data_IF_585865979508
#
_entry.id   IF_585865979508
#
_cell.length_a   1.000
_cell.length_b   1.000
_cell.length_c   1.000
_cell.angle_alpha   90.00
_cell.angle_beta   90.00
_cell.angle_gamma   90.00
#
_symmetry.space_group_name_H-M   'P 1'
#
loop_
_entity.id
_entity.type
_entity.pdbx_description
1 polymer ?
#
# COMPACT_ATOMS: atom_id res chain seq x y z
N UNK A 1 -17.45 -4.00 -10.04
CA UNK A 1 -17.16 -3.27 -8.55
C UNK A 1 -19.00 -3.94 -7.74
N UNK A 2 -19.17 -4.37 -7.31
CA UNK A 2 -20.45 -4.06 -6.43
C UNK A 2 -20.11 -4.10 -4.78
N UNK A 3 -20.98 -3.14 -4.40
CA UNK A 3 -20.70 -2.31 -2.92
C UNK A 3 -20.67 -3.75 -1.96
N UNK A 4 -22.01 -4.60 -2.13
CA UNK A 4 -22.33 -5.89 -1.31
C UNK A 4 -20.99 -6.83 -1.02
N UNK A 5 -20.34 -6.76 -1.92
CA UNK A 5 -19.29 -8.23 -1.98
C UNK A 5 -17.82 -7.25 -1.56
N UNK A 6 -17.65 -6.20 -1.09
CA UNK A 6 -16.65 -4.92 -0.63
C UNK A 6 -15.83 -4.96 -1.68
N UNK A 7 -16.56 -4.73 -3.19
CA UNK A 7 -15.52 -3.98 -3.88
C UNK A 7 -15.75 -2.60 -4.11
N UNK A 8 -14.72 -1.82 -4.78
CA UNK A 8 -14.22 -0.32 -4.75
C UNK A 8 -12.35 -0.59 -4.57
N UNK A 9 -12.05 1.04 -5.34
CA UNK A 9 -10.43 1.00 -5.20
C UNK A 9 -10.15 0.85 -3.89
N UNK A 10 -10.02 1.16 -3.41
CA UNK A 10 -9.79 0.99 -1.84
C UNK A 10 -9.64 -0.20 -1.37
N UNK A 11 -10.58 -0.83 -1.16
CA UNK A 11 -10.56 -2.13 -0.72
C UNK A 11 -9.50 -3.21 -1.47
N UNK A 12 -10.23 -3.30 -2.72
CA UNK A 12 -9.40 -3.78 -4.22
C UNK A 12 -7.61 -3.60 -4.17
N UNK A 13 -7.21 -2.49 -3.87
CA UNK A 13 -5.63 -1.98 -4.10
C UNK A 13 -5.80 -2.26 -2.54
N UNK A 14 -6.27 -2.55 -1.00
CA UNK A 14 -5.49 -2.70 0.38
C UNK A 14 -4.28 -2.67 0.33
N UNK A 15 -3.45 -3.44 -0.84
CA UNK A 15 -2.21 -3.47 -0.36
C UNK A 15 -0.99 -2.72 -0.80
N UNK A 16 -2.00 -1.71 -1.13
CA UNK A 16 -0.83 -0.39 -1.69
C UNK A 16 -0.93 0.28 -0.02
N UNK A 17 -2.33 -0.15 0.52
CA UNK A 17 -1.91 0.75 2.46
C UNK A 17 -0.82 -0.19 2.87
N UNK A 18 -1.05 -1.40 2.49
CA UNK A 18 -0.15 -2.98 3.45
C UNK A 18 1.19 -2.34 3.27
N UNK A 19 2.22 -2.20 2.17
CA UNK A 19 3.47 -1.73 2.55
C UNK A 19 3.78 -0.55 2.81
N UNK A 20 2.47 0.67 2.32
CA UNK A 20 3.19 1.76 3.38
C UNK A 20 3.34 1.64 4.91
N UNK A 21 2.37 0.31 5.45
CA UNK A 21 2.40 0.40 6.76
C UNK A 21 3.67 -0.21 6.79
N UNK A 22 4.41 -1.05 5.99
CA UNK A 22 5.45 -2.47 6.50
C UNK A 22 6.60 -1.41 6.62
N UNK A 23 6.77 0.01 5.80
CA UNK A 23 8.19 0.79 5.38
C UNK A 23 7.67 1.79 6.89
N UNK A 24 6.75 2.41 6.84
CA UNK A 24 6.50 3.85 7.89
C UNK A 24 5.52 3.19 9.43
N UNK A 25 5.46 2.50 9.70
CA UNK A 25 5.04 1.93 10.68
C UNK A 25 3.42 1.93 10.91
N UNK A 26 3.32 2.04 12.32
CA UNK A 26 1.81 2.62 12.80
C UNK A 26 0.57 3.91 11.83
N UNK A 27 -0.31 3.84 11.69
CA UNK A 27 -0.91 4.59 11.11
C UNK A 27 -1.10 5.56 12.04
N UNK A 28 -1.69 6.60 12.45
CA UNK A 28 -2.36 7.62 13.59
C UNK A 28 -3.67 7.94 12.81
N UNK A 29 -3.94 8.39 11.79
CA UNK A 29 -4.88 9.55 11.46
C UNK A 29 -4.56 9.09 9.93
N UNK A 30 -5.88 9.39 9.36
CA UNK A 30 -6.63 9.29 7.67
C UNK A 30 -7.21 10.11 7.49
N UNK A 31 -7.01 11.21 6.19
CA UNK A 31 -7.87 12.27 5.46
C UNK A 31 -8.15 11.54 4.07
N UNK A 32 -9.06 11.35 3.53
CA UNK A 32 -9.16 11.05 2.29
C UNK A 32 -10.29 11.59 1.12
N UNK A 33 -10.60 11.79 0.58
CA UNK A 33 -11.12 11.76 -0.99
C UNK A 33 -11.46 11.00 -1.76
N UNK A 34 -12.62 9.88 -1.94
CA UNK A 34 -12.76 8.94 -2.43
C UNK A 34 -14.30 9.14 -3.37
N UNK A 35 -14.33 8.27 -4.61
CA UNK A 35 -15.62 8.21 -5.04
C UNK A 35 -15.95 7.72 -6.60
N UNK A 36 -16.97 7.95 -7.24
CA UNK A 36 -17.12 7.05 -8.42
C UNK A 36 -16.56 8.63 -9.48
N UNK A 37 -16.05 8.85 -9.95
CA UNK A 37 -15.29 9.95 -10.46
C UNK A 37 -15.22 9.70 -12.13
N UNK A 38 -15.67 8.41 -12.65
CA UNK A 38 -15.60 8.41 -14.26
C UNK A 38 -17.34 7.25 -14.93
N UNK A 39 -17.47 6.87 -16.04
CA UNK A 39 -18.31 6.02 -16.62
C UNK A 39 -18.22 4.67 -16.44
N UNK A 40 -17.00 4.45 -15.68
CA UNK A 40 -17.11 2.83 -15.54
C UNK A 40 -18.61 1.95 -14.77
N UNK A 41 -19.18 1.12 -15.29
CA UNK A 41 -19.96 0.44 -14.87
C UNK A 41 -19.77 -0.20 -13.50
N UNK A 42 -19.50 0.51 -12.52
CA UNK A 42 -19.22 0.10 -10.52
C UNK A 42 -20.30 0.76 -10.36
N UNK A 43 -20.34 0.37 -8.74
CA UNK A 43 -21.42 0.49 -7.83
C UNK A 43 -20.74 1.36 -6.45
N UNK A 44 -18.89 1.35 -6.76
CA UNK A 44 -18.27 1.67 -5.77
C UNK A 44 -17.26 2.63 -6.37
N UNK A 45 -16.45 3.08 -5.30
CA UNK A 45 -15.42 4.05 -5.93
C UNK A 45 -14.17 3.59 -6.50
N UNK A 46 -13.82 4.35 -7.69
CA UNK A 46 -13.09 4.02 -8.63
C UNK A 46 -11.86 4.64 -8.90
N UNK A 47 -11.33 6.11 -7.83
CA UNK A 47 -10.66 7.00 -7.29
C UNK A 47 -10.57 6.47 -6.11
N UNK A 48 -9.17 7.32 -5.29
CA UNK A 48 -9.23 7.56 -4.27
C UNK A 48 -7.82 8.45 -3.88
N UNK A 49 -7.72 9.30 -2.98
CA UNK A 49 -6.76 10.06 -2.74
C UNK A 49 -6.52 10.09 -1.45
N UNK A 50 -5.75 9.53 -0.20
CA UNK A 50 -5.58 9.35 0.87
C UNK A 50 -4.55 9.83 1.48
N UNK A 51 -4.65 10.51 2.61
CA UNK A 51 -3.71 11.22 3.49
C UNK A 51 -3.32 10.10 4.90
N UNK A 52 -2.11 10.06 4.92
CA UNK A 52 -1.71 9.11 6.31
C UNK A 52 -0.90 10.31 7.43
N UNK A 53 -1.07 9.80 8.41
CA UNK A 53 -0.42 10.79 9.20
C UNK A 53 -0.04 9.23 10.05
N UNK A 54 1.17 8.81 10.29
CA UNK A 54 1.81 8.23 10.87
C UNK A 54 2.16 8.42 12.35
N UNK A 55 2.23 7.19 13.42
CA UNK A 55 2.66 7.77 14.80
C UNK A 55 4.52 8.48 14.74
N UNK A 56 5.26 7.92 13.95
CA UNK A 56 6.70 8.95 13.92
C UNK A 56 6.41 9.87 13.24
N UNK A 57 5.48 10.47 13.49
CA UNK A 57 5.08 12.06 12.51
C UNK A 57 6.00 12.00 10.75
N UNK A 58 6.10 10.45 10.39
CA UNK A 58 5.89 10.63 8.67
C UNK A 58 4.65 10.78 7.86
N UNK A 59 4.62 11.61 7.05
CA UNK A 59 3.01 11.33 6.29
C UNK A 59 3.29 10.98 4.76
N UNK A 60 2.26 10.13 4.66
CA UNK A 60 1.97 9.47 3.11
C UNK A 60 0.76 9.81 2.56
N UNK A 61 0.79 10.04 0.93
CA UNK A 61 0.19 10.28 0.19
C UNK A 61 -0.22 8.83 -0.54
N UNK A 62 -1.13 8.34 -0.88
CA UNK A 62 -1.54 7.16 -1.59
C UNK A 62 -2.76 7.71 -2.64
N UNK A 63 -2.62 7.54 -3.86
CA UNK A 63 -3.49 7.62 -5.60
C UNK A 63 -3.63 6.13 -5.62
N UNK A 64 -5.07 5.87 -5.57
CA UNK A 64 -5.28 4.77 -5.99
C UNK A 64 -7.08 4.57 -6.95
N UNK A 65 -6.64 4.57 -8.40
CA UNK A 65 -7.41 4.41 -9.48
C UNK A 65 -7.57 3.15 -10.41
N UNK A 66 -8.65 3.21 -10.81
CA UNK A 66 -9.45 2.05 -12.12
C UNK A 66 -8.99 2.70 -13.21
N UNK A 67 -8.35 4.38 -13.68
CA UNK A 67 -8.51 4.78 -14.75
C UNK A 67 -7.23 4.54 -15.67
N UNK A 68 -5.97 5.15 -14.71
CA UNK A 68 -5.08 5.36 -15.30
C UNK A 68 -4.43 4.66 -16.45
N UNK A 69 -4.22 5.20 -17.42
CA UNK A 69 -3.64 4.28 -19.09
C UNK A 69 -2.69 5.26 -19.28
N UNK A 70 -1.13 5.02 -19.73
CA UNK A 70 -0.66 3.19 -19.00
C UNK A 70 -0.98 2.94 -17.52
N UNK A 71 -1.09 1.84 -16.84
CA UNK A 71 -0.86 1.30 -16.17
C UNK A 71 0.10 1.61 -15.18
N UNK A 72 0.04 1.96 -13.94
CA UNK A 72 0.91 2.70 -13.16
C UNK A 72 0.76 2.15 -11.78
N UNK A 73 1.95 1.87 -11.35
CA UNK A 73 2.43 0.92 -9.41
C UNK A 73 3.94 1.34 -9.40
N UNK A 74 3.99 2.35 -8.41
CA UNK A 74 5.19 3.03 -7.98
C UNK A 74 5.18 3.73 -6.64
N UNK A 75 6.04 4.10 -6.13
CA UNK A 75 6.62 4.81 -4.52
C UNK A 75 7.37 5.09 -4.68
N UNK A 76 7.26 6.21 -3.99
CA UNK A 76 8.65 7.31 -3.52
C UNK A 76 8.82 7.46 -2.11
N UNK A 77 9.96 6.82 -1.34
CA UNK A 77 10.29 7.26 0.05
C UNK A 77 11.11 8.65 -0.09
N UNK A 78 10.84 9.74 0.16
CA UNK A 78 11.90 10.83 0.67
C UNK A 78 11.63 10.96 2.02
N UNK A 79 13.69 11.12 2.29
CA UNK A 79 13.84 11.43 3.65
C UNK A 79 15.46 12.07 4.10
N UNK A 80 15.65 12.27 4.70
CA UNK A 80 16.89 13.24 5.06
C UNK A 80 18.47 12.55 4.37
N UNK A 81 18.32 11.28 4.36
CA UNK A 81 19.66 10.95 3.44
C UNK A 81 19.61 9.98 2.07
N UNK A 82 18.56 10.62 1.53
CA UNK A 82 17.80 10.52 0.06
C UNK A 82 16.64 10.04 -0.10
N UNK A 83 16.29 9.69 -1.37
CA UNK A 83 15.47 9.34 -2.10
C UNK A 83 15.07 7.78 -3.03
N UNK A 84 14.18 7.63 -2.81
CA UNK A 84 14.21 6.36 -3.14
C UNK A 84 13.06 6.35 -4.01
N UNK A 85 12.60 5.37 -5.16
CA UNK A 85 11.59 5.53 -6.23
C UNK A 85 11.88 4.33 -6.40
N UNK A 86 10.27 3.62 -7.15
CA UNK A 86 10.22 1.80 -6.90
C UNK A 86 9.36 1.74 -8.09
N UNK A 87 9.68 1.60 -9.05
CA UNK A 87 8.41 0.89 -10.10
C UNK A 87 8.07 -0.27 -10.00
N UNK A 88 7.13 -1.26 -9.50
CA UNK A 88 6.96 -2.30 -9.34
C UNK A 88 6.17 -3.14 -10.58
N UNK A 89 6.17 -2.29 -11.50
CA UNK A 89 5.83 -2.65 -12.85
C UNK A 89 7.02 -3.41 -13.75
N UNK A 90 8.00 -2.37 -13.46
CA UNK A 90 9.36 -2.60 -14.24
C UNK A 90 10.49 -3.63 -13.61
N UNK A 91 10.08 -3.18 -11.74
CA UNK A 91 10.89 -3.89 -11.20
C UNK A 91 12.19 -3.58 -11.04
N UNK A 92 12.47 -1.89 -11.14
CA UNK A 92 13.06 -1.45 -10.87
C UNK A 92 13.01 -0.41 -9.10
N UNK A 93 14.37 -0.26 -8.87
CA UNK A 93 14.49 0.65 -7.81
C UNK A 93 15.46 1.68 -7.54
N UNK A 94 15.32 2.98 -7.64
CA UNK A 94 16.40 3.88 -8.23
C UNK A 94 16.44 4.47 -6.15
N UNK A 95 17.62 4.44 -5.76
CA UNK A 95 18.69 5.03 -4.58
C UNK A 95 19.38 6.48 -5.42
N UNK A 96 18.85 8.00 -4.68
CA UNK A 96 19.68 8.95 -4.61
C UNK A 96 20.20 8.99 -3.07
N UNK A 97 21.52 9.35 -3.08
CA UNK A 97 21.65 9.47 -1.42
C UNK A 97 22.89 10.81 -1.56
N UNK A 98 21.95 11.83 -0.39
CA UNK A 98 22.25 13.05 -0.16
C UNK A 98 23.91 13.29 0.01
N UNK A 99 24.60 12.37 0.51
CA UNK A 99 25.48 12.42 0.92
C UNK A 99 27.01 12.56 0.04
N UNK A 100 26.60 11.63 -0.73
CA UNK A 100 27.53 11.10 -2.06
C UNK A 100 26.94 11.82 -2.80
N UNK A 101 26.03 12.49 -3.75
CA UNK A 101 25.42 13.38 -4.75
C UNK A 101 24.86 11.68 -5.89
N UNK A 102 25.26 10.67 -5.15
CA UNK A 102 25.34 9.31 -6.04
C UNK A 102 23.48 9.21 -6.54
N UNK A 103 23.47 8.61 -7.53
CA UNK A 103 22.58 7.57 -8.17
C UNK A 103 22.00 6.39 -8.20
N UNK A 104 22.04 5.38 -7.96
CA UNK A 104 22.05 3.58 -7.86
C UNK A 104 20.60 3.24 -8.46
N UNK A 105 20.60 2.07 -9.06
CA UNK A 105 19.87 1.68 -9.90
C UNK A 105 19.74 0.45 -10.02
N UNK A 106 18.75 -0.20 -9.23
CA UNK A 106 18.90 -2.13 -9.16
C UNK A 106 17.75 -1.88 -9.88
N UNK A 107 18.39 -3.39 -10.75
CA UNK A 107 16.90 -4.31 -11.57
C UNK A 107 17.00 -5.13 -11.77
N UNK A 108 15.69 -5.50 -11.14
CA UNK A 108 15.21 -6.79 -10.49
C UNK A 108 14.49 -7.66 -11.27
N UNK A 109 14.93 -7.67 -12.71
CA UNK A 109 14.17 -8.74 -13.60
C UNK A 109 14.52 -9.98 -13.43
N UNK A 110 15.89 -10.02 -13.23
CA UNK A 110 16.06 -11.65 -13.15
C UNK A 110 15.47 -12.16 -11.63
N UNK A 111 14.10 -12.28 -11.76
CA UNK A 111 13.45 -13.29 -10.46
C UNK A 111 12.47 -12.94 -10.13
N UNK A 112 11.67 -11.94 -10.79
CA UNK A 112 10.47 -11.47 -9.93
C UNK A 112 9.37 -12.07 -11.35
N UNK A 113 9.29 -13.25 -11.75
CA UNK A 113 8.46 -13.88 -12.43
C UNK A 113 7.08 -13.90 -11.86
N UNK A 114 6.05 -13.20 -11.73
CA UNK A 114 4.68 -12.94 -10.95
C UNK A 114 4.32 -14.72 -10.56
N UNK A 115 4.88 -15.69 -11.17
CA UNK A 115 4.24 -16.79 -10.67
C UNK A 115 5.04 -17.16 -9.39
N UNK A 116 6.58 -16.69 -9.27
CA UNK A 116 7.81 -16.98 -8.06
C UNK A 116 7.20 -16.51 -7.28
N UNK A 117 6.73 -14.85 -7.61
CA UNK A 117 6.32 -14.42 -6.32
C UNK A 117 5.04 -15.25 -5.16
N UNK A 118 3.98 -15.94 -5.96
CA UNK A 118 3.34 -16.51 -5.64
C UNK A 118 3.59 -18.00 -4.67
N UNK A 119 4.58 -18.48 -5.54
CA UNK A 119 5.06 -19.55 -5.13
C UNK A 119 6.19 -19.89 -4.08
N UNK A 120 6.72 -18.69 -3.97
CA UNK A 120 7.56 -17.96 -2.58
C UNK A 120 6.84 -17.95 -1.35
N UNK A 121 5.48 -17.41 -1.66
CA UNK A 121 4.65 -16.72 -0.44
C UNK A 121 3.74 -18.07 0.28
N UNK A 122 3.53 -19.04 -0.98
CA UNK A 122 2.82 -19.59 -0.27
C UNK A 122 3.68 -20.98 0.17
N UNK A 123 5.25 -21.27 -0.32
CA UNK A 123 6.08 -21.87 0.39
C UNK A 123 6.54 -21.38 1.48
N UNK A 124 6.58 -20.31 2.02
CA UNK A 124 6.85 -19.74 3.41
C UNK A 124 5.61 -20.02 4.44
N UNK A 125 4.42 -20.01 4.09
CA UNK A 125 3.45 -20.33 4.47
C UNK A 125 3.30 -21.98 5.08
N UNK A 126 3.80 -23.00 4.41
CA UNK A 126 4.05 -24.15 4.42
C UNK A 126 5.28 -25.06 5.71
N UNK A 127 5.67 -23.58 5.24
CA UNK A 127 6.93 -24.06 5.99
C UNK A 127 7.39 -23.61 7.57
N UNK A 128 6.18 -22.37 7.30
CA UNK A 128 6.11 -22.01 8.73
C UNK A 128 4.78 -22.90 9.46
N UNK A 129 3.98 -23.46 8.44
CA UNK A 129 2.95 -25.04 9.28
C UNK A 129 3.92 -25.90 9.62
N UNK A 130 5.02 -26.05 9.25
CA UNK A 130 6.00 -27.06 9.18
C UNK A 130 7.00 -26.91 10.51
N UNK A 131 7.21 -25.80 10.67
CA UNK A 131 8.16 -25.46 11.69
C UNK A 131 9.42 -24.73 11.48
N UNK A 132 9.42 -25.32 10.18
CA UNK A 132 11.10 -24.80 9.74
C UNK A 132 11.42 -23.30 9.09
N UNK A 133 10.25 -22.83 9.24
CA UNK A 133 10.59 -21.04 8.77
C UNK A 133 10.00 -20.11 10.66
N UNK A 134 10.28 -18.99 10.65
CA UNK A 134 9.43 -17.85 11.03
C UNK A 134 8.14 -17.66 10.99
N UNK A 135 7.34 -16.92 11.99
CA UNK A 135 6.15 -16.44 11.55
C UNK A 135 5.81 -15.71 10.26
N UNK A 136 5.07 -16.01 9.59
CA UNK A 136 4.84 -15.18 8.06
C UNK A 136 4.62 -13.46 8.75
N UNK A 137 4.98 -12.56 7.61
CA UNK A 137 5.17 -11.53 7.34
C UNK A 137 4.33 -10.90 5.93
N UNK A 138 3.30 -10.66 6.32
CA UNK A 138 2.34 -9.78 7.27
C UNK A 138 1.43 -10.87 8.30
N UNK A 139 1.35 -10.75 9.51
CA UNK A 139 0.21 -11.68 10.12
C UNK A 139 -1.31 -11.27 9.74
N UNK A 140 -1.63 -11.76 10.68
CA UNK A 140 -3.58 -11.45 11.09
C UNK A 140 -3.83 -10.11 11.35
N UNK A 141 -2.90 -9.15 12.03
CA UNK A 141 -2.94 -8.17 13.03
C UNK A 141 -2.60 -7.23 12.10
N UNK A 142 -1.61 -7.47 11.68
CA UNK A 142 -0.75 -6.41 10.34
C UNK A 142 -2.28 -6.15 8.91
N UNK A 143 -2.98 -7.51 8.81
CA UNK A 143 -3.98 -7.39 7.77
C UNK A 143 -5.49 -6.69 8.23
N UNK A 144 -5.20 -6.84 9.98
CA UNK A 144 -6.40 -6.26 10.61
C UNK A 144 -6.35 -4.66 10.58
N UNK A 145 -4.88 -4.19 11.01
CA UNK A 145 -4.34 -2.40 10.80
C UNK A 145 -4.58 -2.09 9.44
N UNK A 146 -4.56 -2.95 8.70
CA UNK A 146 -4.54 -2.28 7.35
C UNK A 146 -5.70 -1.99 6.89
N UNK A 147 -6.78 -3.30 7.27
CA UNK A 147 -8.24 -2.77 6.95
C UNK A 147 -8.85 -1.93 7.63
N UNK A 148 -8.80 -1.72 9.03
CA UNK A 148 -8.51 -0.50 9.67
C UNK A 148 -8.31 1.06 9.08
N UNK A 149 -7.02 0.89 8.46
CA UNK A 149 -6.81 2.12 7.68
C UNK A 149 -7.83 2.42 6.51
N UNK A 150 -8.07 1.04 5.78
CA UNK A 150 -8.98 1.53 4.55
C UNK A 150 -10.01 1.79 4.80
N UNK A 151 -10.70 1.14 6.26
CA UNK A 151 -12.53 1.50 6.04
C UNK A 151 -12.39 2.75 6.80
N UNK A 152 -11.10 3.87 8.01
CA UNK A 152 -11.20 5.00 8.19
C UNK A 152 -10.71 5.80 7.05
N UNK A 153 -10.68 5.73 6.28
CA UNK A 153 -10.23 6.39 4.49
C UNK A 153 -11.63 6.60 3.89
N UNK A 154 -12.28 5.43 3.98
CA UNK A 154 -13.93 5.61 3.81
C UNK A 154 -14.66 6.17 4.12
N UNK A 155 -14.74 6.40 5.37
CA UNK A 155 -15.39 7.44 6.50
C UNK A 155 -14.99 8.64 6.48
N UNK A 156 -14.04 8.73 6.15
CA UNK A 156 -13.11 10.03 6.08
C UNK A 156 -13.74 10.78 4.73
N UNK A 157 -13.51 10.14 4.05
CA UNK A 157 -14.45 10.32 2.62
C UNK A 157 -15.56 10.54 2.82
N UNK A 158 -16.64 9.80 3.24
CA UNK A 158 -17.90 10.17 3.16
C UNK A 158 -18.18 11.53 4.81
N UNK A 159 -17.32 11.93 5.85
CA UNK A 159 -17.90 12.73 6.38
C UNK A 159 -17.08 13.69 6.14
N UNK A 160 -15.90 13.89 5.60
CA UNK A 160 -15.36 14.88 4.85
C UNK A 160 -14.51 15.64 5.84
N UNK A 161 -14.02 14.60 7.07
CA UNK A 161 -13.06 15.10 8.35
C UNK A 161 -12.32 14.03 8.37
N UNK A 162 -10.94 13.93 8.85
CA UNK A 162 -9.94 13.01 9.54
C UNK A 162 -10.52 12.12 10.55
N UNK A 163 -9.94 11.26 10.40
CA UNK A 163 -10.10 9.89 11.06
C UNK A 163 -9.25 9.23 11.87
N UNK A 164 -9.17 8.97 13.10
CA UNK A 164 -8.35 8.53 14.17
C UNK A 164 -8.26 7.10 13.82
N UNK A 165 -7.34 6.29 13.52
CA UNK A 165 -7.27 5.46 13.85
C UNK A 165 -6.96 4.69 15.29
N UNK A 166 -8.06 3.93 15.61
CA UNK A 166 -8.11 2.90 16.63
C UNK A 166 -6.39 2.77 17.51
N UNK A 167 -6.28 2.80 18.33
CA UNK A 167 -5.06 2.06 19.20
C UNK A 167 -5.40 0.91 19.36
N UNK A 168 -4.90 -0.37 19.27
CA UNK A 168 -4.94 -1.42 20.31
C UNK A 168 -4.77 -1.03 21.81
N UNK A 169 -5.46 -1.30 22.94
CA UNK A 169 -5.10 -1.61 24.20
C UNK A 169 -4.41 -2.90 24.19
#
# INVERSE_FOLDING_TARGET
AKRRLGGGVILDLIHELDYACCFLGEAKKVFSFSGKKSDLEIETEDTAEILIDFENGTLCEVHLDYLQRPPCRSFKLAGTKGTIWADLLTSKVSIYDNNTGGMEVIDLKEGLERNRMYMCEVKHFIDYLGGSSREPLPDLDDGRKVLQIALAAKESSREGRAINIPRDI
#
